data_IF_426962018399
#
_entry.id   IF_426962018399
#
_cell.length_a   1.000
_cell.length_b   1.000
_cell.length_c   1.000
_cell.angle_alpha   90.00
_cell.angle_beta   90.00
_cell.angle_gamma   90.00
#
_symmetry.space_group_name_H-M   'P 1'
#
loop_
_entity.id
_entity.type
_entity.pdbx_description
1 polymer ?
#
# COMPACT_ATOMS: atom_id res chain seq x y z
N UNK A 1 4.47 23.32 -4.48
CA UNK A 1 5.04 22.14 -5.44
C UNK A 1 4.34 20.53 -5.06
N UNK A 2 3.49 20.12 -6.05
CA UNK A 2 2.85 19.18 -5.80
C UNK A 2 3.89 17.53 -5.93
N UNK A 3 3.34 17.02 -5.11
CA UNK A 3 3.98 15.27 -4.90
C UNK A 3 2.34 14.38 -4.69
N UNK A 4 2.86 13.26 -5.42
CA UNK A 4 2.40 11.86 -5.24
C UNK A 4 3.29 11.15 -4.47
N UNK A 5 2.18 10.09 -3.35
CA UNK A 5 2.47 9.11 -2.55
C UNK A 5 1.82 8.07 -3.27
N UNK A 6 3.15 7.69 -3.55
CA UNK A 6 2.36 6.05 -4.71
C UNK A 6 2.65 4.58 -3.87
N UNK A 7 1.36 3.73 -3.02
CA UNK A 7 1.53 2.79 -2.23
C UNK A 7 0.82 1.77 -2.48
N UNK A 8 1.60 0.95 -2.51
CA UNK A 8 0.70 -1.01 -2.70
C UNK A 8 0.51 -1.62 -1.25
N UNK A 9 -0.58 -2.56 -0.96
CA UNK A 9 -0.56 -3.23 -0.25
C UNK A 9 -0.27 -5.00 -0.53
N UNK A 10 0.90 -5.93 -0.12
CA UNK A 10 0.74 -7.37 -0.29
C UNK A 10 0.07 -7.74 0.59
N UNK A 11 -1.09 -8.02 0.53
CA UNK A 11 -1.76 -9.22 1.12
C UNK A 11 -2.13 -10.32 0.47
N UNK A 12 -2.13 -11.81 1.35
CA UNK A 12 -2.62 -13.22 0.80
C UNK A 12 -3.29 -13.89 2.40
N UNK A 13 -4.49 -14.27 2.19
CA UNK A 13 -5.09 -15.01 3.24
C UNK A 13 -4.61 -16.56 3.26
N UNK A 14 -4.53 -17.07 5.03
CA UNK A 14 -4.36 -17.87 4.72
C UNK A 14 -5.86 -19.16 4.76
N UNK A 15 -5.53 -19.76 3.73
CA UNK A 15 -6.64 -21.09 3.52
C UNK A 15 -6.69 -21.72 4.54
N UNK A 16 -7.82 -22.06 5.45
CA UNK A 16 -7.99 -23.24 6.35
C UNK A 16 -8.68 -24.27 5.46
N UNK A 17 -8.06 -25.63 5.84
CA UNK A 17 -9.12 -26.47 5.36
C UNK A 17 -10.48 -26.57 6.35
N UNK A 18 -11.58 -27.71 5.05
CA UNK A 18 -12.76 -27.71 5.67
C UNK A 18 -12.46 -28.98 7.40
N UNK A 19 -13.00 -28.57 8.09
CA UNK A 19 -13.36 -29.08 9.58
C UNK A 19 -14.16 -29.55 8.96
N UNK A 20 -14.60 -31.23 9.81
CA UNK A 20 -15.87 -32.02 10.11
C UNK A 20 -15.71 -32.23 11.47
N UNK A 21 -16.87 -31.99 11.90
CA UNK A 21 -17.03 -32.60 13.50
C UNK A 21 -16.13 -33.83 14.11
N UNK A 22 -16.18 -34.80 12.95
CA UNK A 22 -14.91 -36.03 13.50
C UNK A 22 -13.45 -35.98 13.67
N UNK A 23 -13.15 -34.27 12.78
CA UNK A 23 -11.93 -34.32 12.91
C UNK A 23 -11.65 -33.31 13.98
N UNK A 24 -11.97 -32.67 15.01
CA UNK A 24 -12.16 -31.94 16.03
C UNK A 24 -11.50 -32.76 17.27
N UNK A 25 -10.38 -32.14 17.71
CA UNK A 25 -9.77 -33.29 18.40
C UNK A 25 -8.89 -34.29 18.13
N UNK A 26 -8.88 -34.28 16.65
CA UNK A 26 -8.14 -35.65 15.93
C UNK A 26 -6.66 -34.68 15.62
N UNK A 27 -7.31 -34.14 14.67
CA UNK A 27 -6.21 -33.54 13.64
C UNK A 27 -6.07 -31.74 14.34
N UNK A 28 -4.80 -31.41 14.13
CA UNK A 28 -4.85 -30.58 14.87
C UNK A 28 -3.60 -29.41 13.34
N UNK A 29 -3.66 -29.83 12.37
CA UNK A 29 -3.46 -29.22 11.07
C UNK A 29 -4.48 -28.41 10.10
N UNK A 30 -4.83 -27.19 10.59
CA UNK A 30 -5.62 -26.39 9.98
C UNK A 30 -5.98 -25.89 9.02
N UNK A 31 -4.45 -26.00 8.01
CA UNK A 31 -4.06 -25.34 6.73
C UNK A 31 -4.86 -25.67 5.93
N UNK A 32 -4.65 -25.45 4.13
CA UNK A 32 -5.15 -26.02 3.39
C UNK A 32 -3.85 -25.63 2.46
N UNK A 33 -3.06 -26.20 2.44
CA UNK A 33 -1.48 -26.13 1.61
C UNK A 33 -1.86 -25.95 0.30
N UNK A 34 -2.59 -26.79 -0.31
CA UNK A 34 -2.44 -26.91 -2.25
C UNK A 34 -3.36 -25.43 -2.13
N UNK A 35 -4.49 -25.02 -2.17
CA UNK A 35 -5.08 -23.70 -2.01
C UNK A 35 -4.42 -22.33 -1.26
N UNK A 36 -3.65 -22.54 -0.58
CA UNK A 36 -2.31 -21.58 -0.26
C UNK A 36 -1.15 -21.37 -1.25
N UNK A 37 -0.68 -22.80 -1.74
CA UNK A 37 0.24 -22.71 -2.36
C UNK A 37 -0.45 -22.03 -3.93
N UNK A 38 -1.48 -22.66 -4.55
CA UNK A 38 -2.45 -22.60 -5.61
C UNK A 38 -2.49 -20.89 -5.68
N UNK A 39 -3.02 -20.24 -4.69
CA UNK A 39 -3.45 -18.97 -4.94
C UNK A 39 -2.41 -18.15 -5.02
N UNK A 40 -0.56 -18.18 -3.79
CA UNK A 40 0.39 -17.76 -4.22
C UNK A 40 0.80 -17.74 -5.08
N UNK A 41 1.19 -19.20 -5.74
CA UNK A 41 1.71 -19.10 -6.97
C UNK A 41 0.77 -18.14 -7.94
N UNK A 42 -0.39 -18.57 -8.11
CA UNK A 42 -1.09 -17.33 -9.26
C UNK A 42 -0.65 -15.96 -8.94
N UNK A 43 -1.25 -15.43 -8.12
CA UNK A 43 -0.89 -14.33 -7.88
C UNK A 43 0.94 -13.45 -7.61
N UNK A 44 1.58 -14.44 -7.55
CA UNK A 44 2.83 -13.89 -7.66
C UNK A 44 3.17 -14.14 -9.07
N UNK A 45 2.84 -15.32 -10.27
CA UNK A 45 2.88 -15.18 -11.56
C UNK A 45 2.27 -13.84 -12.14
N UNK A 46 1.36 -13.81 -11.48
CA UNK A 46 0.03 -12.51 -12.85
C UNK A 46 0.30 -11.78 -12.25
N UNK A 47 1.33 -10.97 -11.17
CA UNK A 47 1.03 -9.88 -10.27
C UNK A 47 2.29 -9.58 -10.00
N UNK A 48 2.73 -10.03 -8.86
CA UNK A 48 3.79 -9.58 -8.01
C UNK A 48 4.81 -9.76 -8.72
N UNK A 49 5.36 -10.45 -9.57
CA UNK A 49 6.41 -10.56 -10.44
C UNK A 49 6.45 -9.74 -11.60
N UNK A 50 5.59 -9.53 -12.37
CA UNK A 50 5.91 -8.33 -13.26
C UNK A 50 5.46 -7.15 -12.70
N UNK A 51 4.49 -6.70 -11.58
CA UNK A 51 4.41 -5.71 -10.95
C UNK A 51 5.50 -4.62 -10.66
N UNK A 52 6.61 -5.98 -9.61
CA UNK A 52 7.90 -5.55 -9.46
C UNK A 52 8.49 -5.08 -10.14
N UNK A 53 8.84 -6.21 -10.61
CA UNK A 53 10.08 -6.05 -11.83
C UNK A 53 9.82 -4.37 -12.50
N UNK A 54 8.34 -4.49 -12.84
CA UNK A 54 8.05 -2.52 -13.70
C UNK A 54 8.69 -1.81 -12.56
N UNK A 55 8.30 -1.69 -11.23
CA UNK A 55 8.45 -0.56 -10.02
C UNK A 55 9.92 -0.64 -9.82
N UNK A 56 10.60 -1.24 -9.94
CA UNK A 56 12.10 -1.70 -10.44
C UNK A 56 12.83 -1.26 -11.21
N UNK A 57 11.86 -1.20 -13.01
CA UNK A 57 12.85 -0.77 -13.65
C UNK A 57 12.35 0.81 -13.22
N UNK A 58 11.22 1.19 -13.35
CA UNK A 58 10.70 2.76 -12.74
C UNK A 58 11.95 3.16 -11.71
N UNK A 59 12.03 2.46 -10.70
CA UNK A 59 13.10 3.55 -9.81
C UNK A 59 14.32 3.26 -10.34
N UNK A 60 15.20 2.43 -11.50
CA UNK A 60 16.04 2.77 -12.01
C UNK A 60 16.29 3.51 -13.07
N UNK A 61 15.26 3.61 -13.53
CA UNK A 61 15.34 4.64 -15.32
C UNK A 61 14.96 6.19 -14.48
N UNK A 62 14.37 6.19 -12.86
CA UNK A 62 14.37 7.71 -12.52
C UNK A 62 15.62 8.26 -12.37
N UNK A 63 16.38 7.82 -11.79
CA UNK A 63 17.60 8.60 -11.29
C UNK A 63 17.09 8.74 -9.94
N UNK A 64 16.51 7.95 -9.05
CA UNK A 64 15.71 8.27 -7.34
C UNK A 64 14.60 9.37 -8.17
N UNK A 65 13.57 9.77 -8.49
CA UNK A 65 13.17 10.37 -8.62
C UNK A 65 11.79 9.83 -8.26
N UNK A 66 11.75 8.67 -8.94
CA UNK A 66 10.48 8.06 -8.79
C UNK A 66 10.37 7.60 -7.52
N UNK A 67 9.76 7.74 -6.54
CA UNK A 67 9.54 6.87 -5.07
C UNK A 67 7.94 6.20 -5.06
N UNK A 68 8.02 4.94 -4.28
CA UNK A 68 7.05 4.20 -4.11
C UNK A 68 7.05 3.87 -2.48
N UNK A 69 5.93 3.68 -1.80
CA UNK A 69 5.48 2.84 -0.40
C UNK A 69 5.21 1.59 -0.89
N UNK A 70 5.48 0.04 0.06
CA UNK A 70 5.02 -1.34 -0.05
C UNK A 70 4.32 -1.49 1.74
N UNK A 71 3.41 -2.02 2.00
CA UNK A 71 3.14 -2.50 2.98
C UNK A 71 2.15 -3.85 2.85
N UNK A 72 3.60 -4.96 3.83
CA UNK A 72 2.88 -6.50 3.62
C UNK A 72 3.12 -6.71 4.24
N UNK A 73 1.92 -7.66 4.63
CA UNK A 73 1.64 -8.46 6.08
C UNK A 73 2.29 -9.48 6.11
N UNK A 74 2.99 -9.45 8.04
CA UNK A 74 3.53 -10.61 8.11
C UNK A 74 3.30 -11.91 7.30
N UNK A 75 2.06 -12.51 7.50
CA UNK A 75 1.23 -13.92 6.94
C UNK A 75 1.83 -14.23 5.18
N UNK A 76 1.62 -12.79 4.85
CA UNK A 76 1.73 -12.88 3.27
C UNK A 76 3.24 -13.31 3.14
N UNK A 77 4.37 -12.48 4.10
CA UNK A 77 5.75 -12.55 4.06
C UNK A 77 5.87 -14.18 4.14
N UNK A 78 5.23 -14.60 4.78
CA UNK A 78 5.32 -16.20 5.62
C UNK A 78 5.21 -17.30 4.28
N UNK A 79 4.45 -16.64 3.59
CA UNK A 79 3.81 -17.46 2.65
C UNK A 79 4.47 -17.05 1.54
N UNK A 80 4.78 -16.26 0.88
CA UNK A 80 6.12 -15.93 -0.26
C UNK A 80 7.43 -16.30 0.04
N UNK A 81 7.67 -16.48 1.24
CA UNK A 81 8.94 -17.30 1.92
C UNK A 81 8.31 -18.72 1.47
N UNK A 82 7.74 -19.11 1.26
CA UNK A 82 7.36 -20.93 1.00
C UNK A 82 7.18 -21.32 -0.17
N UNK A 83 6.09 -20.34 -1.03
CA UNK A 83 5.71 -20.43 -2.11
C UNK A 83 5.94 -19.45 -3.34
N UNK A 84 6.63 -18.73 -3.33
CA UNK A 84 7.07 -17.62 -4.26
C UNK A 84 8.41 -16.76 -3.44
N UNK A 85 9.57 -17.56 -3.40
CA UNK A 85 10.65 -16.92 -2.75
C UNK A 85 11.60 -15.93 -4.08
N UNK A 86 10.93 -16.50 -5.42
CA UNK A 86 11.43 -15.12 -6.26
C UNK A 86 10.75 -13.62 -5.94
N UNK A 87 9.37 -13.49 -5.37
CA UNK A 87 8.93 -12.38 -5.24
C UNK A 87 9.93 -11.90 -3.94
N UNK A 88 10.23 -12.53 -2.55
CA UNK A 88 10.72 -11.78 -1.98
C UNK A 88 12.38 -11.06 -2.44
N UNK A 89 12.93 -11.99 -3.23
CA UNK A 89 14.30 -11.48 -4.27
C UNK A 89 14.12 -9.90 -4.53
N UNK A 90 12.85 -10.38 -5.44
CA UNK A 90 12.58 -8.89 -6.22
C UNK A 90 12.52 -7.69 -5.39
N UNK A 91 11.12 -7.80 -4.10
CA UNK A 91 11.21 -7.15 -2.73
C UNK A 91 12.38 -6.17 -2.79
N UNK A 92 13.97 -7.15 -2.14
CA UNK A 92 14.64 -6.99 -1.55
C UNK A 92 15.79 -6.13 -2.71
N UNK A 93 15.78 -6.48 -4.41
CA UNK A 93 16.12 -6.00 -5.23
C UNK A 93 15.33 -4.44 -5.31
N UNK A 94 13.87 -4.28 -4.72
CA UNK A 94 13.51 -2.76 -5.08
C UNK A 94 13.95 -1.75 -3.72
N UNK A 95 14.05 -2.80 -2.37
CA UNK A 95 14.77 -1.75 -1.53
C UNK A 95 15.91 -1.65 -2.10
N UNK A 96 16.99 -2.51 -2.68
CA UNK A 96 18.27 -1.80 -2.83
C UNK A 96 18.21 -0.75 -3.94
N UNK A 97 17.23 -0.26 -4.57
CA UNK A 97 17.12 1.16 -5.57
C UNK A 97 17.14 2.38 -4.60
N UNK A 98 16.67 2.33 -3.44
CA UNK A 98 16.68 3.64 -2.48
C UNK A 98 15.08 3.98 -2.72
N UNK A 99 14.20 3.86 -3.33
CA UNK A 99 13.35 4.32 -3.84
C UNK A 99 11.99 3.72 -3.13
N UNK A 100 11.73 2.76 -2.84
CA UNK A 100 10.89 1.96 -2.06
C UNK A 100 11.13 2.32 -0.24
N UNK A 101 10.06 2.12 -0.09
CA UNK A 101 9.39 2.55 1.65
C UNK A 101 9.14 1.70 2.14
N UNK A 102 8.96 0.97 3.05
CA UNK A 102 8.23 -0.16 3.63
C UNK A 102 7.79 0.11 4.66
N UNK A 103 6.16 0.05 4.68
CA UNK A 103 5.39 0.42 5.80
C UNK A 103 5.47 -0.59 6.69
N UNK A 104 4.47 -0.32 8.15
CA UNK A 104 4.40 -1.33 9.29
C UNK A 104 2.64 -1.13 8.74
N UNK A 105 2.27 -2.63 9.48
CA UNK A 105 0.78 -2.76 9.21
C UNK A 105 0.57 -3.74 10.69
N UNK A 106 -0.12 -4.10 10.97
CA UNK A 106 -0.82 -5.76 11.72
C UNK A 106 -0.17 -6.58 10.96
N UNK A 107 0.60 -7.46 11.74
CA UNK A 107 1.21 -8.82 11.39
C UNK A 107 -0.04 -9.83 10.48
N UNK A 108 -0.99 -9.82 11.25
CA UNK A 108 -1.75 -10.47 10.60
C UNK A 108 -2.61 -10.42 9.41
N UNK A 109 -3.02 -8.62 9.31
CA UNK A 109 -3.64 -8.04 8.70
C UNK A 109 -5.09 -7.90 9.47
N UNK A 110 -5.37 -8.67 10.09
CA UNK A 110 -6.33 -8.44 11.19
C UNK A 110 -7.25 -7.62 11.67
N UNK A 111 -8.52 -7.16 12.22
CA UNK A 111 -9.11 -6.24 13.11
C UNK A 111 -8.59 -6.38 14.46
N UNK A 112 -7.33 -6.48 14.99
CA UNK A 112 -7.28 -6.58 16.30
C UNK A 112 -7.27 -4.87 16.86
N UNK A 113 -6.95 -3.99 15.97
CA UNK A 113 -7.26 -2.05 16.28
C UNK A 113 -8.45 -2.24 16.66
N UNK A 114 -9.71 -2.90 16.42
CA UNK A 114 -10.91 -2.59 16.96
C UNK A 114 -11.56 -3.35 17.87
N UNK A 115 -10.53 -4.53 18.22
CA UNK A 115 -11.07 -5.76 19.63
C UNK A 115 -10.28 -5.43 20.86
N UNK A 116 -9.28 -5.60 20.38
CA UNK A 116 -8.33 -5.79 21.55
C UNK A 116 -6.48 -4.67 21.74
N UNK A 117 -6.37 -4.03 22.37
CA UNK A 117 -5.21 -2.80 22.46
C UNK A 117 -4.06 -4.08 22.49
N UNK A 118 -3.61 -4.64 22.96
CA UNK A 118 -2.11 -5.13 23.71
C UNK A 118 -2.14 -6.48 22.84
N UNK A 119 -3.11 -6.88 21.63
CA UNK A 119 -2.84 -8.17 20.76
C UNK A 119 -2.54 -6.62 19.56
N UNK A 120 -3.41 -5.91 19.49
CA UNK A 120 -2.91 -4.44 18.41
C UNK A 120 -1.40 -4.41 18.28
N UNK A 121 -1.00 -4.31 19.43
CA UNK A 121 0.52 -3.38 20.24
C UNK A 121 1.23 -5.05 19.84
N UNK A 122 1.43 -6.40 20.02
CA UNK A 122 2.17 -7.24 19.85
C UNK A 122 2.20 -7.24 18.22
N UNK A 123 1.01 -7.85 17.40
CA UNK A 123 0.83 -7.50 15.84
C UNK A 123 1.95 -6.80 15.41
N UNK A 124 1.72 -5.28 15.58
CA UNK A 124 2.31 -4.31 15.31
C UNK A 124 3.98 -3.85 15.15
N UNK A 125 4.05 -4.40 16.48
CA UNK A 125 5.63 -4.48 16.76
C UNK A 125 6.30 -5.57 16.65
N UNK A 126 5.54 -6.72 16.39
CA UNK A 126 5.89 -8.30 15.85
C UNK A 126 6.40 -7.38 14.21
N UNK A 127 5.66 -7.17 13.59
CA UNK A 127 5.71 -6.77 12.02
C UNK A 127 6.78 -5.73 11.57
N UNK A 128 7.19 -4.75 12.59
CA UNK A 128 8.26 -3.82 12.89
C UNK A 128 9.17 -4.99 12.84
N UNK A 129 9.57 -5.64 13.53
CA UNK A 129 10.55 -6.03 13.80
C UNK A 129 11.31 -7.03 12.37
N UNK A 130 10.11 -7.87 11.86
CA UNK A 130 10.01 -8.19 10.89
C UNK A 130 10.27 -7.75 9.85
N UNK A 131 10.01 -6.68 9.55
CA UNK A 131 10.11 -5.45 8.45
C UNK A 131 11.92 -5.14 8.61
N UNK A 132 12.37 -4.89 9.99
CA UNK A 132 13.48 -4.35 10.33
C UNK A 132 14.55 -5.48 9.76
N UNK A 133 14.33 -6.76 9.87
CA UNK A 133 14.91 -8.17 9.82
C UNK A 133 15.15 -8.44 8.57
N UNK A 134 14.39 -7.93 8.09
CA UNK A 134 14.19 -8.24 6.55
C UNK A 134 14.68 -7.34 5.55
N UNK A 135 14.53 -5.98 5.56
CA UNK A 135 14.98 -4.89 4.57
C UNK A 135 15.76 -4.06 5.07
N UNK A 136 16.27 -4.03 7.05
CA UNK A 136 17.86 -3.18 7.54
C UNK A 136 17.19 -1.92 7.83
N UNK A 137 15.47 -1.57 7.57
CA UNK A 137 15.18 -0.67 8.20
C UNK A 137 13.70 -0.29 8.91
N UNK A 138 13.70 0.71 9.62
CA UNK A 138 12.66 0.58 10.99
C UNK A 138 11.89 0.98 9.95
N UNK A 139 10.47 0.57 10.11
CA UNK A 139 8.98 1.50 9.17
C UNK A 139 8.91 2.41 10.39
N UNK A 140 8.75 3.97 9.92
CA UNK A 140 8.06 5.19 10.51
C UNK A 140 7.00 5.87 10.21
N UNK A 141 6.50 4.91 9.56
CA UNK A 141 4.62 5.16 8.85
C UNK A 141 4.04 3.55 8.65
N UNK A 142 2.95 3.94 9.17
CA UNK A 142 2.24 2.90 9.41
C UNK A 142 0.87 3.08 8.92
N UNK A 143 0.26 2.03 8.70
CA UNK A 143 -0.98 1.66 7.57
C UNK A 143 -1.73 0.70 8.78
N UNK A 144 -3.26 0.73 8.69
CA UNK A 144 -3.63 -0.59 9.43
C UNK A 144 -4.57 -1.03 8.20
N UNK A 145 -4.84 -2.22 8.90
CA UNK A 145 -6.01 -3.31 7.75
C UNK A 145 -7.05 -2.39 7.53
N UNK A 146 -7.18 -2.63 6.23
CA UNK A 146 -8.52 -1.98 5.52
C UNK A 146 -8.22 -0.36 5.44
N UNK A 147 -7.26 0.32 5.73
CA UNK A 147 -7.20 1.68 6.26
C UNK A 147 -8.02 2.31 7.47
N UNK A 148 -8.68 1.70 8.42
CA UNK A 148 -9.66 1.71 9.59
C UNK A 148 -8.36 2.87 10.23
N UNK A 149 -9.44 3.58 10.69
CA UNK A 149 -8.61 4.78 11.80
C UNK A 149 -9.72 5.13 12.19
N UNK A 150 -9.49 5.58 13.47
CA UNK A 150 -9.74 6.62 14.67
C UNK A 150 -8.80 6.98 15.34
N UNK A 151 -9.42 8.19 15.93
CA UNK A 151 -8.22 9.21 16.68
C UNK A 151 -7.90 7.66 18.06
N UNK A 152 -8.13 6.96 18.38
CA UNK A 152 -7.72 6.43 19.34
C UNK A 152 -6.92 5.57 18.83
N UNK A 153 -7.19 4.86 17.65
CA UNK A 153 -6.24 4.01 17.00
C UNK A 153 -5.28 5.02 16.72
N UNK A 154 -5.13 6.01 16.16
CA UNK A 154 -4.07 7.22 16.10
C UNK A 154 -3.11 7.45 17.04
N UNK A 155 -3.86 7.69 18.21
CA UNK A 155 -2.97 7.81 19.81
C UNK A 155 -2.19 6.51 20.05
N UNK A 156 -2.84 5.28 19.75
CA UNK A 156 -2.12 4.08 20.14
C UNK A 156 -0.88 4.15 19.05
N UNK A 157 -0.84 4.03 17.46
CA UNK A 157 0.01 4.23 16.80
C UNK A 157 1.14 5.02 16.77
N UNK A 158 0.57 6.46 17.25
CA UNK A 158 2.01 7.72 17.79
C UNK A 158 2.61 6.96 19.41
N UNK A 159 1.89 6.01 19.99
CA UNK A 159 2.24 5.60 21.43
C UNK A 159 3.40 4.71 20.81
N UNK A 160 3.57 4.34 20.39
CA UNK A 160 4.58 3.35 19.17
C UNK A 160 6.06 3.48 18.54
N UNK A 161 5.62 5.25 18.36
CA UNK A 161 6.91 5.90 17.69
C UNK A 161 6.86 6.31 16.89
N UNK A 162 5.31 5.60 15.09
CA UNK A 162 5.44 5.99 14.52
C UNK A 162 5.14 7.42 13.95
N UNK A 163 5.19 8.24 13.03
CA UNK A 163 5.30 9.33 12.82
C UNK A 163 4.25 10.23 12.00
N UNK A 164 3.97 9.00 11.31
CA UNK A 164 2.68 8.73 9.83
C UNK A 164 1.66 7.84 9.53
N UNK A 165 0.49 7.60 9.56
CA UNK A 165 -0.28 6.87 9.28
C UNK A 165 -1.22 7.14 7.97
N UNK A 166 -1.56 6.10 7.25
CA UNK A 166 -2.03 6.19 6.13
C UNK A 166 -3.19 5.40 6.43
N UNK A 167 -4.54 6.40 6.03
CA UNK A 167 -5.82 5.91 6.24
C UNK A 167 -6.65 6.30 4.85
N UNK A 168 -7.99 5.79 4.69
CA UNK A 168 -9.19 6.28 3.94
C UNK A 168 -9.07 7.44 3.93
N UNK A 169 -9.56 8.40 2.90
CA UNK A 169 -10.31 9.59 3.16
C UNK A 169 -11.18 9.57 2.64
N UNK A 170 -12.53 9.12 3.70
CA UNK A 170 -13.95 8.93 4.09
C UNK A 170 -14.33 10.49 3.94
N UNK A 171 -15.22 10.76 2.84
CA UNK A 171 -15.66 11.82 2.52
C UNK A 171 -16.78 12.15 3.24
N UNK A 172 -17.49 11.50 4.02
CA UNK A 172 -18.33 11.40 5.19
C UNK A 172 -17.94 12.13 6.33
N UNK A 173 -16.85 11.90 6.94
CA UNK A 173 -15.60 12.32 7.64
C UNK A 173 -14.91 13.68 7.29
N UNK A 174 -14.59 13.89 6.37
CA UNK A 174 -13.56 15.22 5.43
C UNK A 174 -15.05 16.22 5.07
N UNK A 175 -16.25 15.76 4.80
CA UNK A 175 -17.02 16.36 4.23
C UNK A 175 -16.82 17.18 2.91
N UNK A 176 -16.49 18.75 3.10
CA UNK A 176 -15.95 19.47 1.98
C UNK A 176 -14.38 19.66 1.79
N UNK A 177 -13.90 18.94 3.14
CA UNK A 177 -11.96 19.20 2.89
C UNK A 177 -11.72 17.77 1.94
N UNK A 178 -10.90 18.78 1.43
CA UNK A 178 -10.02 17.97 0.67
C UNK A 178 -9.38 16.41 1.32
N UNK A 179 -8.45 15.73 0.56
CA UNK A 179 -7.96 14.29 1.10
C UNK A 179 -6.57 14.83 0.69
N UNK A 180 -6.09 15.98 -0.13
CA UNK A 180 -4.82 16.65 -0.73
C UNK A 180 -3.87 17.30 0.51
N UNK A 181 -4.38 17.39 1.57
CA UNK A 181 -3.78 17.64 2.70
C UNK A 181 -2.77 16.94 3.54
N UNK A 182 -2.00 17.18 4.05
CA UNK A 182 -1.33 16.47 5.34
C UNK A 182 -2.08 16.77 6.81
N UNK A 183 -2.70 15.90 7.54
CA UNK A 183 -3.56 16.13 8.55
C UNK A 183 -3.11 15.65 9.44
N UNK A 184 -3.56 15.62 10.69
CA UNK A 184 -2.62 15.32 12.19
C UNK A 184 -3.46 14.40 12.92
N UNK A 185 -3.56 13.23 13.70
CA UNK A 185 -4.43 12.78 14.69
C UNK A 185 -4.63 14.12 16.20
N UNK A 186 -5.94 13.79 16.12
CA UNK A 186 -6.42 15.05 17.24
C UNK A 186 -6.06 14.55 18.39
N UNK A 187 -6.12 13.21 19.01
CA UNK A 187 -5.50 13.15 20.36
C UNK A 187 -3.65 12.99 20.08
N UNK A 188 -3.25 12.96 18.82
CA UNK A 188 -1.95 13.04 18.97
C UNK A 188 -0.88 13.51 17.96
N UNK A 189 -0.98 14.89 17.90
CA UNK A 189 -1.01 15.82 16.91
C UNK A 189 0.44 15.47 16.19
N UNK A 190 1.49 14.91 16.77
CA UNK A 190 2.47 14.57 16.27
C UNK A 190 2.42 13.55 15.45
N UNK A 191 1.19 12.60 15.38
CA UNK A 191 1.13 11.75 14.39
C UNK A 191 0.75 12.56 12.77
N UNK A 192 1.51 12.14 12.08
CA UNK A 192 0.49 12.95 10.94
C UNK A 192 -0.47 11.96 9.59
N UNK A 193 -1.22 12.16 9.32
CA UNK A 193 -2.47 11.21 8.82
C UNK A 193 -2.38 11.90 7.41
N UNK A 194 -2.31 10.42 6.44
CA UNK A 194 -2.04 10.37 4.67
C UNK A 194 -3.61 10.21 4.64
N UNK A 195 -4.28 10.85 3.71
CA UNK A 195 -5.58 10.45 3.26
C UNK A 195 -5.70 9.87 2.08
N UNK A 196 -6.38 8.72 1.71
CA UNK A 196 -6.09 8.13 0.12
C UNK A 196 -7.23 8.77 -0.66
N UNK A 197 -6.94 8.83 -1.74
CA UNK A 197 -7.71 10.14 -2.84
C UNK A 197 -8.84 8.34 -3.63
N UNK A 198 -10.10 8.01 -2.98
CA UNK A 198 -10.28 6.68 -3.38
C UNK A 198 -10.89 6.68 -4.86
N UNK A 199 -11.36 8.02 -5.33
CA UNK A 199 -11.35 8.16 -7.02
C UNK A 199 -10.18 8.04 -7.67
N UNK A 200 -9.02 8.64 -7.49
CA UNK A 200 -7.90 8.59 -8.29
C UNK A 200 -7.13 6.93 -8.07
N UNK A 201 -7.63 6.30 -7.00
CA UNK A 201 -7.35 4.87 -6.77
C UNK A 201 -7.78 3.97 -7.63
N UNK A 202 -9.46 4.46 -7.46
CA UNK A 202 -10.34 3.15 -8.06
C UNK A 202 -10.43 3.46 -9.76
N UNK A 203 -9.91 5.08 -10.13
CA UNK A 203 -9.71 4.61 -11.27
C UNK A 203 -8.58 3.78 -11.96
N UNK A 204 -7.31 3.19 -11.33
CA UNK A 204 -6.70 2.80 -11.95
C UNK A 204 -6.62 0.99 -11.53
N UNK A 205 -7.11 1.21 -10.23
CA UNK A 205 -7.46 -0.14 -9.89
C UNK A 205 -8.79 -1.05 -10.05
N UNK A 206 -9.92 -0.30 -10.59
CA UNK A 206 -10.95 -0.79 -10.53
C UNK A 206 -11.46 -0.29 -12.29
N UNK A 207 -11.35 0.60 -12.16
CA UNK A 207 -11.51 0.95 -13.90
C UNK A 207 -10.56 1.39 -14.79
N UNK A 208 -9.59 0.91 -15.26
CA UNK A 208 -8.75 1.30 -15.88
C UNK A 208 -9.04 0.10 -17.25
N UNK A 209 -9.38 -0.82 -17.39
CA UNK A 209 -9.54 -1.86 -18.45
C UNK A 209 -11.07 -2.08 -18.46
N UNK A 210 -11.78 -1.53 -17.91
CA UNK A 210 -13.56 -1.22 -17.88
C UNK A 210 -13.62 -0.24 -19.38
N UNK A 211 -14.24 -1.00 -20.54
CA UNK A 211 -14.30 -0.10 -21.96
C UNK A 211 -15.73 0.46 -21.78
N UNK A 212 -16.58 0.58 -20.98
CA UNK A 212 -17.47 1.15 -20.62
C UNK A 212 -17.89 2.27 -20.14
N UNK A 213 -16.50 2.52 -19.10
CA UNK A 213 -15.82 3.65 -18.48
C UNK A 213 -15.98 4.87 -18.85
N UNK A 214 -16.29 6.26 -18.78
CA UNK A 214 -16.25 7.47 -19.64
C UNK A 214 -15.25 7.79 -20.23
N UNK A 215 -13.85 7.87 -19.32
CA UNK A 215 -12.70 8.15 -19.45
C UNK A 215 -11.56 6.78 -19.91
N UNK A 216 -12.42 6.04 -20.22
CA UNK A 216 -11.36 4.92 -21.15
C UNK A 216 -11.28 5.28 -22.47
N UNK A 217 -10.28 4.87 -22.73
CA UNK A 217 -9.02 4.66 -22.46
C UNK A 217 -8.29 5.43 -21.62
N UNK A 218 -7.39 5.17 -20.21
CA UNK A 218 -7.02 5.92 -19.26
C UNK A 218 -5.43 5.73 -20.16
N UNK A 219 -5.00 7.20 -20.26
CA UNK A 219 -3.08 7.08 -20.08
C UNK A 219 -3.06 7.82 -19.00
N UNK A 220 -1.46 7.72 -19.03
CA UNK A 220 -0.59 8.53 -18.48
C UNK A 220 -0.68 10.08 -18.09
N UNK A 221 -0.53 10.18 -19.48
CA UNK A 221 -0.49 11.99 -19.45
C UNK A 221 -2.23 12.81 -18.89
N UNK A 222 -3.20 12.03 -19.14
CA UNK A 222 -4.47 12.46 -19.51
C UNK A 222 -4.94 12.50 -17.69
N UNK A 223 -4.21 11.29 -16.73
CA UNK A 223 -4.33 10.99 -15.70
C UNK A 223 -3.50 12.11 -14.67
N UNK A 224 -2.29 12.45 -14.77
CA UNK A 224 -1.29 13.45 -14.70
C UNK A 224 -2.40 14.83 -14.96
N UNK A 225 -2.88 14.95 -16.12
CA UNK A 225 -3.38 15.94 -16.41
C UNK A 225 -4.95 16.53 -15.32
N UNK A 226 -5.43 15.45 -14.79
CA UNK A 226 -6.51 15.65 -13.75
C UNK A 226 -5.40 15.86 -12.83
N UNK A 227 -4.59 15.52 -12.01
CA UNK A 227 -3.56 16.06 -10.90
C UNK A 227 -3.47 17.35 -10.93
N UNK A 228 -2.64 17.75 -12.63
CA UNK A 228 -2.23 18.59 -11.85
C UNK A 228 -3.28 20.10 -12.17
N UNK A 229 -4.55 19.82 -12.32
CA UNK A 229 -5.60 20.62 -12.65
C UNK A 229 -6.18 20.91 -10.95
N UNK A 230 -5.91 19.87 -9.94
CA UNK A 230 -6.34 20.32 -8.80
C UNK A 230 -5.76 21.55 -8.28
N UNK A 231 -6.68 22.09 -7.25
CA UNK A 231 -6.21 23.12 -6.66
C UNK A 231 -4.92 23.48 -6.34
N UNK A 232 -4.24 25.05 -6.48
CA UNK A 232 -2.71 24.56 -6.18
C UNK A 232 -1.93 24.60 -4.58
N UNK A 233 -3.13 24.30 -3.60
CA UNK A 233 -2.63 24.59 -2.00
C UNK A 233 -2.61 23.45 -1.83
N UNK A 234 -3.69 22.22 -2.99
CA UNK A 234 -3.35 20.97 -2.61
C UNK A 234 -2.16 20.09 -2.99
N UNK A 235 -1.59 19.54 -2.03
CA UNK A 235 0.06 19.40 -2.20
C UNK A 235 0.37 17.87 -2.34
N UNK A 236 -0.47 17.08 -1.65
CA UNK A 236 -0.21 15.75 -1.63
C UNK A 236 -1.02 15.15 -2.19
N UNK A 237 -0.86 14.00 -3.36
CA UNK A 237 -2.00 13.23 -3.83
C UNK A 237 -1.80 11.95 -3.05
N UNK A 238 -2.27 10.65 -2.58
CA UNK A 238 -2.47 9.70 -2.07
C UNK A 238 -2.98 8.60 -2.50
N UNK A 239 -1.96 7.66 -3.52
CA UNK A 239 -2.82 6.85 -3.95
C UNK A 239 -2.53 5.22 -3.65
N UNK A 240 -3.38 4.50 -3.46
CA UNK A 240 -3.37 3.33 -2.68
C UNK A 240 -4.22 2.23 -3.73
N UNK A 241 -3.60 1.34 -3.64
CA UNK A 241 -4.28 0.27 -4.02
C UNK A 241 -3.61 -1.47 -3.35
N UNK A 242 -4.31 -2.40 -3.57
CA UNK A 242 -3.93 -4.07 -3.72
C UNK A 242 -2.75 -4.03 -5.15
N UNK A 243 -1.61 -4.53 -4.52
CA UNK A 243 -0.64 -4.50 -5.77
C UNK A 243 -0.88 -5.27 -7.13
N UNK A 244 -2.00 -6.67 -6.24
CA UNK A 244 -2.59 -7.35 -7.03
C UNK A 244 -3.84 -6.58 -8.29
N UNK A 245 -3.71 -5.96 -7.87
CA UNK A 245 -4.55 -4.89 -8.88
C UNK A 245 -3.81 -5.07 -10.38
N UNK A 246 -2.86 -5.08 -10.67
CA UNK A 246 -1.51 -4.89 -11.11
C UNK A 246 -1.72 -6.48 -12.05
N UNK A 247 -2.19 -6.99 -12.65
CA UNK A 247 -2.00 -8.54 -13.40
C UNK A 247 -3.54 -9.23 -12.82
N UNK A 248 -4.29 -9.03 -11.84
CA UNK A 248 -5.63 -9.73 -11.38
C UNK A 248 -6.55 -9.24 -11.70
N UNK A 249 -6.88 -8.05 -10.91
CA UNK A 249 -7.87 -7.07 -11.34
C UNK A 249 -8.05 -6.37 -12.75
N UNK A 250 -6.60 -5.88 -12.66
CA UNK A 250 -6.33 -5.34 -14.07
C UNK A 250 -5.72 -6.05 -15.28
N UNK A 251 -6.45 -6.62 -16.04
CA UNK A 251 -5.09 -7.99 -16.84
C UNK A 251 -3.90 -7.13 -17.25
N UNK A 252 -2.61 -7.92 -17.30
CA UNK A 252 -1.65 -7.30 -18.53
C UNK A 252 -1.55 -7.01 -19.52
N UNK A 253 -2.71 -7.55 -20.35
CA UNK A 253 -3.43 -6.85 -21.69
C UNK A 253 -3.80 -6.06 -21.79
N UNK A 254 -4.13 -4.77 -20.73
CA UNK A 254 -4.53 -4.00 -20.90
C UNK A 254 -3.66 -2.05 -20.55
N UNK A 255 -2.25 -3.16 -20.85
CA UNK A 255 -0.89 -2.01 -20.48
C UNK A 255 -1.10 -1.17 -19.34
N UNK A 256 -1.86 -2.02 -18.24
CA UNK A 256 -1.36 -1.38 -16.98
C UNK A 256 -0.04 -1.46 -16.33
N UNK A 257 0.81 -1.66 -17.08
CA UNK A 257 2.34 -2.01 -16.51
C UNK A 257 2.87 -0.55 -17.55
N UNK A 258 2.58 -0.30 -18.16
CA UNK A 258 3.11 0.88 -19.64
C UNK A 258 2.40 2.03 -18.96
N UNK A 259 1.44 1.81 -18.39
CA UNK A 259 0.83 3.04 -18.12
C UNK A 259 1.59 3.55 -16.63
N UNK A 260 1.82 2.49 -15.92
CA UNK A 260 2.76 2.83 -14.74
C UNK A 260 3.84 3.04 -14.91
N UNK A 261 4.61 2.96 -15.80
CA UNK A 261 5.68 3.13 -16.39
C UNK A 261 5.89 4.57 -17.27
N UNK A 262 4.42 5.08 -17.90
CA UNK A 262 4.82 6.14 -17.93
C UNK A 262 4.35 7.26 -17.02
N UNK A 263 4.13 7.52 -16.08
CA UNK A 263 3.37 8.30 -14.61
C UNK A 263 4.78 9.02 -14.43
N UNK A 264 5.96 9.12 -14.51
CA UNK A 264 7.10 9.15 -13.92
C UNK A 264 7.37 10.94 -14.82
N UNK A 265 7.49 10.68 -15.94
CA UNK A 265 8.03 11.02 -17.03
C UNK A 265 6.62 12.40 -17.12
N UNK A 266 5.16 12.14 -17.35
CA UNK A 266 4.09 12.60 -17.11
C UNK A 266 4.26 13.66 -16.25
N UNK A 267 4.25 12.99 -14.75
CA UNK A 267 4.61 13.65 -13.75
C UNK A 267 5.61 15.31 -13.69
N UNK A 268 6.89 14.39 -14.25
CA UNK A 268 8.03 16.01 -13.98
C UNK A 268 7.58 16.71 -14.87
N UNK A 269 7.04 16.42 -16.23
CA UNK A 269 6.51 17.14 -17.76
C UNK A 269 5.75 18.39 -16.69
N UNK A 270 5.03 18.25 -15.54
CA UNK A 270 4.09 18.96 -14.77
C UNK A 270 4.76 19.52 -13.37
N UNK A 271 5.98 19.13 -13.12
CA UNK A 271 6.64 19.56 -11.79
C UNK A 271 5.89 18.73 -10.75
N UNK A 272 4.96 17.80 -11.13
CA UNK A 272 4.70 16.93 -9.89
C UNK A 272 5.47 15.89 -9.76
N UNK A 273 6.26 15.72 -8.46
CA UNK A 273 6.68 15.03 -7.92
C UNK A 273 6.45 13.59 -6.96
N UNK A 274 7.60 12.39 -6.79
CA UNK A 274 6.73 11.57 -5.91
C UNK A 274 7.58 11.77 -5.16
N UNK A 275 7.05 11.17 -3.71
CA UNK A 275 7.89 11.14 -2.68
C UNK A 275 7.26 9.81 -1.66
N UNK A 276 7.97 9.12 -0.78
CA UNK A 276 7.81 8.28 0.18
C UNK A 276 7.05 8.91 1.67
N UNK A 277 6.46 8.46 2.07
CA UNK A 277 5.28 8.85 3.42
C UNK A 277 5.95 9.26 4.17
N UNK A 278 7.21 8.86 4.62
CA UNK A 278 8.28 9.51 5.63
C UNK A 278 8.46 10.93 5.47
N UNK A 279 9.16 10.93 3.75
CA UNK A 279 9.43 12.27 3.14
C UNK A 279 7.95 13.77 3.42
N UNK A 280 7.00 13.13 3.13
CA UNK A 280 6.21 14.30 3.01
C UNK A 280 5.73 14.15 4.33
N UNK A 281 5.84 13.19 5.37
CA UNK A 281 5.08 13.67 7.24
C UNK A 281 6.26 14.43 7.98
N UNK A 282 8.14 14.30 7.17
CA UNK A 282 8.65 14.84 7.40
C UNK A 282 8.78 16.75 7.11
N UNK A 283 8.33 16.41 5.81
CA UNK A 283 8.51 18.06 5.23
C UNK A 283 7.42 18.64 5.11
N UNK A 284 6.25 18.20 5.07
CA UNK A 284 5.34 19.11 5.12
C UNK A 284 4.72 19.27 6.58
N UNK A 285 3.66 20.35 6.85
CA UNK A 285 2.84 20.94 8.28
C UNK A 285 1.68 20.56 7.76
N UNK A 286 1.18 19.26 9.29
CA UNK A 286 -0.28 19.37 8.82
C UNK A 286 -1.50 20.89 8.84
N UNK A 287 -2.15 19.90 8.38
CA UNK A 287 -3.74 21.27 8.34
C UNK A 287 -4.51 20.56 9.53
N UNK A 288 -5.24 21.66 10.01
CA UNK A 288 -6.53 21.51 11.13
C UNK A 288 -7.19 20.43 10.48
#
# INVERSE_FOLDING_TARGET
MRTICLYFEIHQIIHLKRYRFFDIGNDHYYYDDYANETGMNEVAERSYIPALNTLIEMAKNSGGAFKVALSISGVALEQLEIHAPAVIDLLHQLNETGCCEFLCEPYSHGLSSLANEDCFREEVLRQRDKMKQMFGKEPKVFRNSSLIYSDEIGGLVASMGFKGMLTEGAKHVLGWKSPHYVYHCNQAPSLKLLLRDFKLSDDISLRFSNSDWAEYPLFADKYINWIDALPQEEQVINIFMELSALGMAQPLSSNILEFMKALPECAKAKGITFSTPTEIVTKLKSVS
#
